data_IF_662488065787
#
_entry.id   IF_662488065787
#
_cell.length_a   1.000
_cell.length_b   1.000
_cell.length_c   1.000
_cell.angle_alpha   90.00
_cell.angle_beta   90.00
_cell.angle_gamma   90.00
#
_symmetry.space_group_name_H-M   'P 1'
#
loop_
_entity.id
_entity.type
_entity.pdbx_description
1 polymer ?
#
# COMPACT_ATOMS: atom_id res chain seq x y z
N UNK A 1 9.33 -9.37 -8.94
CA UNK A 1 8.15 -8.61 -9.24
C UNK A 1 7.98 -7.11 -8.34
N UNK A 2 8.55 -7.09 -7.54
CA UNK A 2 8.62 -5.42 -7.16
C UNK A 2 9.59 -4.45 -7.92
N UNK A 3 10.27 -5.11 -8.27
CA UNK A 3 11.20 -4.86 -9.61
C UNK A 3 9.96 -4.17 -10.54
N UNK A 4 9.30 -4.96 -11.42
CA UNK A 4 8.04 -4.42 -12.41
C UNK A 4 7.43 -3.73 -11.42
N UNK A 5 6.87 -3.82 -10.44
CA UNK A 5 6.15 -2.68 -10.23
C UNK A 5 6.24 -1.86 -10.13
N UNK A 6 7.99 -1.36 -9.69
CA UNK A 6 8.75 -0.11 -9.62
C UNK A 6 9.12 0.87 -11.05
N UNK A 7 9.14 -0.21 -11.57
CA UNK A 7 9.88 0.05 -12.93
C UNK A 7 8.80 0.94 -14.36
N UNK A 8 7.66 -0.34 -14.43
CA UNK A 8 6.82 -0.29 -14.89
C UNK A 8 5.94 0.36 -14.47
N UNK A 9 4.88 1.39 -15.34
CA UNK A 9 3.69 1.80 -14.78
C UNK A 9 2.67 0.84 -15.11
N UNK A 10 2.44 -0.11 -14.47
CA UNK A 10 1.42 -1.17 -14.45
C UNK A 10 0.32 -0.27 -14.24
N UNK A 11 -0.36 -0.61 -15.36
CA UNK A 11 -1.69 0.24 -16.02
C UNK A 11 -2.93 -0.60 -14.30
N UNK A 12 -3.63 0.02 -13.99
CA UNK A 12 -3.89 0.12 -12.56
C UNK A 12 -4.82 -1.15 -12.56
N UNK A 13 -5.00 -2.11 -13.70
CA UNK A 13 -6.28 -2.95 -13.71
C UNK A 13 -5.23 -4.40 -14.24
N UNK A 14 -4.25 -4.81 -13.79
CA UNK A 14 -3.80 -6.33 -14.25
C UNK A 14 -4.50 -7.27 -13.35
N UNK A 15 -4.61 -7.75 -14.09
CA UNK A 15 -5.14 -9.23 -13.49
C UNK A 15 -3.72 -9.99 -13.05
N UNK A 16 -3.52 -10.55 -11.98
CA UNK A 16 -2.42 -11.25 -11.52
C UNK A 16 -2.53 -13.20 -11.69
N UNK A 17 -2.34 -13.74 -11.85
CA UNK A 17 -2.46 -15.25 -11.54
C UNK A 17 -1.57 -15.69 -10.69
N UNK A 18 -1.36 -16.34 -9.65
CA UNK A 18 -0.38 -16.82 -9.17
C UNK A 18 -0.94 -18.64 -8.64
N UNK A 19 0.31 -19.17 -8.86
CA UNK A 19 0.14 -20.60 -8.21
C UNK A 19 -0.37 -20.75 -6.64
N UNK A 20 -1.08 -21.50 -6.35
CA UNK A 20 -2.03 -21.54 -4.83
C UNK A 20 -1.08 -21.48 -3.92
N UNK A 21 -0.14 -22.43 -4.54
CA UNK A 21 0.84 -23.14 -3.33
C UNK A 21 2.03 -21.85 -2.77
N UNK A 22 2.28 -21.38 -3.88
CA UNK A 22 3.11 -19.94 -3.64
C UNK A 22 2.77 -19.03 -3.24
N UNK A 23 0.99 -18.92 -2.99
CA UNK A 23 0.37 -17.72 -2.60
C UNK A 23 0.61 -18.26 -1.02
N UNK A 24 0.08 -19.31 -1.02
CA UNK A 24 -0.06 -20.07 0.49
C UNK A 24 0.92 -19.19 1.60
N UNK A 25 2.70 -19.31 0.40
CA UNK A 25 4.05 -18.79 1.73
C UNK A 25 3.28 -17.69 2.04
N UNK A 26 2.45 -16.34 2.08
CA UNK A 26 2.90 -15.03 2.33
C UNK A 26 1.21 -14.79 2.85
N UNK A 27 1.78 -14.95 4.32
CA UNK A 27 -0.33 -14.96 5.00
C UNK A 27 -0.13 -13.32 5.11
N UNK A 28 -1.74 -12.71 5.33
CA UNK A 28 -2.00 -11.64 5.33
C UNK A 28 -1.88 -10.97 7.16
N UNK A 29 -1.34 -10.21 7.22
CA UNK A 29 -1.65 -10.12 8.84
C UNK A 29 -2.99 -9.26 9.22
N UNK A 30 -3.08 -9.97 10.07
CA UNK A 30 -4.55 -9.82 11.07
C UNK A 30 -4.52 -9.09 12.15
N UNK A 31 -5.55 -7.88 11.91
CA UNK A 31 -5.12 -6.78 12.77
C UNK A 31 -6.39 -6.85 13.69
N UNK A 32 -6.51 -6.39 14.57
CA UNK A 32 -7.64 -6.07 15.33
C UNK A 32 -8.38 -4.70 15.46
N UNK A 33 -9.55 -4.93 15.35
CA UNK A 33 -10.50 -3.68 14.67
C UNK A 33 -10.01 -3.31 13.26
N UNK A 34 -9.40 -3.79 12.65
CA UNK A 34 -9.41 -3.58 11.20
C UNK A 34 -10.18 -4.51 10.42
N UNK A 35 -10.76 -4.16 9.21
CA UNK A 35 -11.36 -4.72 8.48
C UNK A 35 -11.03 -5.16 7.09
N UNK A 36 -10.00 -4.54 7.02
CA UNK A 36 -9.03 -3.99 5.63
C UNK A 36 -7.76 -4.34 5.67
N UNK A 37 -7.14 -5.29 4.72
CA UNK A 37 -6.11 -4.70 4.41
C UNK A 37 -5.66 -5.04 3.19
N UNK A 38 -4.39 -4.64 2.41
CA UNK A 38 -4.46 -4.75 1.29
C UNK A 38 -3.18 -5.48 -0.07
N UNK A 39 -3.93 -6.36 -0.55
CA UNK A 39 -3.82 -7.43 -1.28
C UNK A 39 -2.00 -7.28 -1.56
N UNK A 40 -1.54 -5.84 -2.13
CA UNK A 40 -0.44 -5.54 -2.23
C UNK A 40 0.97 -5.85 -1.64
N UNK A 41 0.51 -5.77 -0.28
CA UNK A 41 1.42 -6.18 0.58
C UNK A 41 1.78 -7.93 0.50
N UNK A 42 1.10 -9.10 0.14
CA UNK A 42 1.30 -9.54 -0.54
C UNK A 42 2.75 -9.67 -1.75
N UNK A 43 1.55 -8.83 -2.67
CA UNK A 43 2.26 -9.11 -4.34
C UNK A 43 4.07 -8.50 -3.70
N UNK A 44 4.32 -7.30 -2.93
CA UNK A 44 5.42 -6.55 -2.29
C UNK A 44 6.22 -8.02 -1.78
N UNK A 45 6.46 -8.95 -0.91
CA UNK A 45 6.77 -10.01 -0.70
C UNK A 45 7.74 -11.17 -1.87
N UNK A 46 6.50 -11.45 -2.91
CA UNK A 46 7.00 -12.14 -3.98
C UNK A 46 8.45 -11.83 -4.57
N UNK A 47 9.27 -12.85 -4.66
CA UNK A 47 10.28 -12.90 -5.36
C UNK A 47 10.10 -13.07 -7.16
N UNK A 48 9.21 -14.11 -7.02
CA UNK A 48 9.45 -14.64 -7.87
C UNK A 48 9.55 -14.22 -9.44
N UNK A 49 9.84 -14.47 -10.78
CA UNK A 49 9.98 -13.79 -11.92
C UNK A 49 8.26 -13.93 -12.26
N UNK A 50 7.99 -13.08 -12.55
CA UNK A 50 6.58 -13.17 -13.87
C UNK A 50 6.57 -12.98 -15.31
N UNK A 51 5.78 -13.57 -15.78
CA UNK A 51 5.12 -13.45 -16.96
C UNK A 51 4.05 -12.23 -17.57
N UNK A 52 4.74 -11.70 -18.60
CA UNK A 52 3.34 -10.64 -18.53
C UNK A 52 2.81 -10.94 -19.86
N UNK A 53 1.40 -10.62 -20.23
CA UNK A 53 1.40 -10.77 -21.45
C UNK A 53 -0.29 -9.57 -21.60
N UNK A 54 0.02 -8.92 -22.72
CA UNK A 54 -0.86 -7.65 -23.25
C UNK A 54 -2.79 -8.86 -23.53
N UNK A 55 -3.37 -9.91 -23.21
CA UNK A 55 -4.07 -10.17 -23.80
C UNK A 55 -5.46 -9.54 -22.27
N UNK A 56 -6.36 -9.47 -22.80
CA UNK A 56 -7.37 -8.96 -22.19
C UNK A 56 -8.26 -10.25 -21.18
N UNK A 57 -7.79 -10.78 -20.09
CA UNK A 57 -8.60 -11.55 -19.41
C UNK A 57 -9.93 -11.19 -18.76
N UNK A 58 -9.86 -9.69 -18.63
CA UNK A 58 -11.16 -9.32 -17.61
C UNK A 58 -11.60 -7.55 -17.75
N UNK A 59 -12.72 -7.91 -18.43
CA UNK A 59 -13.25 -6.18 -17.75
C UNK A 59 -13.66 -5.69 -16.98
N UNK A 60 -13.60 -4.98 -16.42
CA UNK A 60 -13.72 -4.12 -14.88
C UNK A 60 -14.90 -3.40 -15.07
N UNK A 61 -15.81 -3.17 -14.30
CA UNK A 61 -16.21 -1.86 -14.27
C UNK A 61 -16.69 -0.70 -13.13
N UNK A 62 -16.37 0.02 -12.55
CA UNK A 62 -16.14 0.92 -11.35
C UNK A 62 -17.50 1.73 -11.10
N UNK A 63 -18.09 0.80 -9.62
CA UNK A 63 -19.19 2.02 -9.29
C UNK A 63 -19.06 2.81 -8.35
N UNK A 64 -20.06 3.74 -8.15
CA UNK A 64 -20.22 4.63 -7.71
C UNK A 64 -19.93 5.14 -6.08
N UNK A 65 -19.97 3.67 -5.35
CA UNK A 65 -19.76 3.02 -4.49
C UNK A 65 -18.51 2.66 -3.85
N UNK A 66 -18.02 2.33 -4.93
CA UNK A 66 -16.32 1.08 -5.10
C UNK A 66 -15.71 1.98 -3.97
N UNK A 67 -14.69 0.96 -3.25
CA UNK A 67 -13.50 1.17 -2.85
C UNK A 67 -12.96 2.17 -3.19
N UNK A 68 -12.31 2.12 -4.08
CA UNK A 68 -11.38 3.26 -4.79
C UNK A 68 -12.42 4.73 -4.85
N UNK A 69 -13.51 4.69 -5.03
CA UNK A 69 -13.90 6.26 -4.49
C UNK A 69 -13.96 6.94 -3.10
N UNK A 70 -13.77 5.68 -2.24
CA UNK A 70 -13.82 6.08 -0.69
C UNK A 70 -12.18 5.65 -0.06
N UNK A 71 -11.39 6.07 -1.17
CA UNK A 71 -10.06 5.30 -0.46
C UNK A 71 -9.57 5.92 0.68
N UNK A 72 -10.23 7.38 1.05
CA UNK A 72 -9.82 7.82 2.26
C UNK A 72 -10.20 7.60 3.22
N UNK A 73 -11.67 7.10 3.61
CA UNK A 73 -12.62 6.74 4.17
C UNK A 73 -11.87 5.37 4.33
N UNK A 74 -11.38 4.46 4.07
CA UNK A 74 -10.52 3.13 3.84
C UNK A 74 -9.44 3.51 4.65
N UNK A 75 -8.79 4.39 4.32
CA UNK A 75 -7.26 4.85 5.24
C UNK A 75 -7.51 4.85 6.48
N UNK A 76 -8.85 5.75 6.47
CA UNK A 76 -8.70 6.45 8.25
C UNK A 76 -9.52 5.31 9.12
N UNK A 77 -10.14 4.47 8.66
CA UNK A 77 -10.81 3.17 8.74
C UNK A 77 -9.84 2.06 9.26
N UNK A 78 -8.51 1.67 8.51
CA UNK A 78 -7.39 0.46 8.82
C UNK A 78 -6.17 1.25 8.85
N UNK A 79 -5.75 2.23 9.38
CA UNK A 79 -4.27 3.06 9.66
C UNK A 79 -3.60 2.26 10.14
N UNK A 80 -3.46 0.84 10.82
CA UNK A 80 -2.47 -0.01 11.03
C UNK A 80 -1.97 -0.92 10.13
N UNK A 81 -2.91 -1.74 9.06
CA UNK A 81 -2.93 -1.83 8.06
C UNK A 81 -1.85 -1.30 7.03
N UNK A 82 -2.12 0.36 6.78
CA UNK A 82 -1.47 1.14 5.62
C UNK A 82 -0.43 1.54 6.32
N UNK A 83 -0.33 1.33 7.19
CA UNK A 83 0.80 1.73 8.21
C UNK A 83 2.09 0.45 7.53
N UNK A 84 1.83 -1.08 8.30
CA UNK A 84 2.28 -2.20 8.10
C UNK A 84 2.83 -2.05 6.57
N UNK A 85 2.29 -1.97 5.34
CA UNK A 85 1.95 -2.10 3.71
C UNK A 85 3.08 -0.71 4.04
N UNK A 86 2.96 0.43 4.06
CA UNK A 86 4.09 1.71 3.63
C UNK A 86 5.32 1.22 4.53
N UNK A 87 5.34 0.81 4.96
CA UNK A 87 6.90 -0.08 6.03
C UNK A 87 7.68 -0.69 5.07
N UNK A 88 6.69 -1.72 4.96
CA UNK A 88 6.96 -2.99 3.78
C UNK A 88 7.75 -2.50 2.29
N UNK A 89 6.86 -1.51 1.62
CA UNK A 89 6.93 -0.53 0.66
C UNK A 89 8.05 0.29 0.89
N UNK A 90 8.27 0.68 1.84
CA UNK A 90 9.62 1.41 1.85
C UNK A 90 10.70 0.51 2.21
N UNK A 91 10.83 -0.43 2.76
CA UNK A 91 12.07 -1.43 2.53
C UNK A 91 12.55 -2.00 1.17
N UNK A 92 11.06 -2.05 0.14
CA UNK A 92 11.35 -2.65 -0.92
C UNK A 92 11.58 -2.13 -2.08
N UNK A 93 11.46 -0.59 -1.64
CA UNK A 93 11.29 0.71 -2.86
C UNK A 93 13.02 1.07 -3.10
N UNK A 94 13.33 0.61 -4.26
CA UNK A 94 14.93 1.11 -4.52
C UNK A 94 15.03 2.16 -5.20
N UNK A 95 14.02 2.53 -5.80
CA UNK A 95 13.42 3.92 -6.65
C UNK A 95 13.53 5.50 -5.49
N UNK A 96 14.60 6.21 -6.00
CA UNK A 96 14.67 7.27 -4.57
C UNK A 96 13.28 8.31 -4.50
N UNK A 97 12.48 8.13 -5.81
CA UNK A 97 11.57 9.21 -5.68
C UNK A 97 10.36 8.71 -5.11
N UNK A 98 10.03 7.10 -5.49
CA UNK A 98 8.97 6.11 -5.17
C UNK A 98 9.21 5.79 -3.18
N UNK A 99 10.56 5.80 -2.94
CA UNK A 99 10.50 5.43 -1.45
C UNK A 99 10.85 7.29 -0.82
N UNK A 100 10.96 7.86 -1.24
CA UNK A 100 10.35 9.29 -0.50
C UNK A 100 8.89 9.53 -0.52
N UNK A 101 8.27 8.95 -1.12
CA UNK A 101 6.89 9.00 -0.95
C UNK A 101 6.22 7.86 -0.07
N UNK A 102 7.11 6.75 -0.30
CA UNK A 102 6.76 6.14 0.78
C UNK A 102 6.78 5.99 1.88
N UNK A 103 7.87 6.34 2.41
CA UNK A 103 8.40 7.31 3.93
C UNK A 103 6.59 8.60 4.06
N UNK A 104 6.70 9.35 3.07
CA UNK A 104 5.60 10.30 3.58
C UNK A 104 4.55 9.58 3.88
N UNK A 105 3.71 8.98 3.08
CA UNK A 105 3.06 7.47 3.42
C UNK A 105 2.64 6.80 4.83
N UNK A 106 3.93 6.18 5.30
CA UNK A 106 4.67 5.15 6.53
C UNK A 106 4.21 6.23 7.79
N UNK A 107 4.87 7.64 7.46
CA UNK A 107 4.62 8.92 8.75
C UNK A 107 3.37 9.10 8.96
N UNK A 108 2.14 9.67 7.82
CA UNK A 108 1.09 9.46 7.65
C UNK A 108 0.52 8.43 8.58
N UNK A 109 0.35 7.16 8.01
CA UNK A 109 -0.39 6.24 8.77
C UNK A 109 -0.01 5.61 10.14
N UNK A 110 1.65 6.14 10.30
CA UNK A 110 2.46 5.71 11.88
C UNK A 110 1.29 7.25 12.49
N UNK A 111 1.41 8.13 12.30
CA UNK A 111 0.40 9.06 13.39
C UNK A 111 -1.29 8.52 13.29
N UNK A 112 -1.56 8.32 12.51
CA UNK A 112 -3.31 7.96 12.48
C UNK A 112 -3.40 6.43 13.23
N UNK A 113 -2.17 5.58 13.08
CA UNK A 113 -2.70 4.49 13.62
C UNK A 113 -2.48 4.70 15.23
N UNK A 114 -1.70 5.42 15.90
CA UNK A 114 -0.98 6.34 17.24
C UNK A 114 0.22 4.67 17.77
N UNK A 115 0.71 4.25 16.78
CA UNK A 115 2.12 3.47 16.60
C UNK A 115 2.80 4.38 17.52
N UNK A 116 3.93 3.50 18.87
CA UNK A 116 4.81 4.29 19.48
C UNK A 116 6.87 3.72 19.20
N UNK A 117 6.42 2.85 18.05
CA UNK A 117 7.92 2.14 17.62
C UNK A 117 8.86 3.17 17.65
N UNK A 118 9.95 3.12 17.60
CA UNK A 118 11.05 4.31 17.29
C UNK A 118 11.38 4.00 15.67
N UNK A 119 11.31 5.50 15.41
CA UNK A 119 11.48 6.14 13.50
C UNK A 119 12.50 5.84 13.63
N UNK A 120 13.54 5.01 12.09
CA UNK A 120 14.40 5.50 11.50
C UNK A 120 14.84 7.19 11.08
N UNK A 121 15.87 7.56 11.27
CA UNK A 121 16.17 8.83 11.21
C UNK A 121 15.81 9.76 9.80
N UNK A 122 15.79 8.75 8.97
CA UNK A 122 14.94 9.09 7.52
C UNK A 122 13.72 9.16 7.34
N UNK A 123 12.84 8.31 8.46
CA UNK A 123 11.53 8.88 8.54
C UNK A 123 11.34 9.96 9.61
N UNK A 124 12.59 10.14 10.55
CA UNK A 124 12.10 11.26 11.39
C UNK A 124 12.14 12.64 10.87
N UNK A 125 12.99 12.55 9.69
CA UNK A 125 13.23 14.02 8.68
C UNK A 125 11.82 14.09 7.88
N UNK A 126 11.39 13.34 7.07
CA UNK A 126 9.65 13.68 6.73
C UNK A 126 8.97 13.29 7.16
N UNK A 127 8.87 13.33 8.41
CA UNK A 127 7.51 13.59 9.64
C UNK A 127 6.92 14.70 9.26
N UNK A 128 7.11 16.10 8.86
CA UNK A 128 6.31 17.20 8.79
C UNK A 128 5.45 16.88 7.65
N UNK A 129 6.00 16.19 6.43
CA UNK A 129 5.59 16.05 5.42
C UNK A 129 4.35 14.92 5.33
N UNK A 130 4.31 13.97 6.42
CA UNK A 130 3.82 12.67 6.85
C UNK A 130 2.80 13.48 7.44
N UNK A 131 2.89 14.34 8.13
CA UNK A 131 2.07 14.94 8.97
C UNK A 131 1.02 16.15 8.30
N UNK A 132 1.55 16.15 7.29
CA UNK A 132 0.17 17.02 6.28
C UNK A 132 -0.73 16.37 5.11
N UNK A 133 0.52 14.91 5.02
CA UNK A 133 -0.29 13.83 4.16
C UNK A 133 -1.57 13.62 5.13
N UNK A 134 -1.53 13.28 6.65
CA UNK A 134 -1.95 12.53 7.18
C UNK A 134 -3.40 13.82 7.58
N UNK A 135 -3.33 15.12 7.69
CA UNK A 135 -4.09 16.15 7.31
C UNK A 135 -4.68 16.01 6.49
N UNK A 136 -4.35 15.96 5.06
CA UNK A 136 -5.09 15.54 3.62
C UNK A 136 -6.16 14.82 4.18
N UNK A 137 -5.45 13.42 4.44
CA UNK A 137 -6.19 12.81 4.19
C UNK A 137 -7.61 12.88 5.13
N UNK A 138 -7.94 12.85 6.26
CA UNK A 138 -8.31 13.54 7.67
C UNK A 138 -9.30 14.29 6.78
N UNK A 139 -8.88 15.49 6.12
CA UNK A 139 -9.94 16.50 5.63
C UNK A 139 -11.12 15.61 4.47
N UNK A 140 -10.39 15.21 3.45
CA UNK A 140 -10.53 14.34 2.55
C UNK A 140 -12.01 13.11 2.96
N UNK A 141 -11.09 12.30 4.10
CA UNK A 141 -12.49 11.37 4.45
C UNK A 141 -14.07 12.27 5.16
N UNK A 142 -13.79 13.37 5.41
CA UNK A 142 -15.04 14.48 6.43
C UNK A 142 -15.91 14.53 5.19
N UNK A 143 -15.03 14.73 3.94
CA UNK A 143 -16.12 15.16 2.40
C UNK A 143 -16.73 14.31 1.62
#
# INVERSE_FOLDING_TARGET
MYEVLSTHELQPETALVVRTEYLRKFKFPVIEGEKFFTEAYTYYQMTEPFIWTNKIFRTSTYYSDGLTKNIYRLYAANPRGFYIFNKLKCEKTVNVKKKIKSVISEDAFYIMSGQSEKKSALARLFMPLGFLYYKYIMRKNRT
#
